data_IF_907726492400
#
_entry.id   IF_907726492400
#
_cell.length_a   1.000
_cell.length_b   1.000
_cell.length_c   1.000
_cell.angle_alpha   90.00
_cell.angle_beta   90.00
_cell.angle_gamma   90.00
#
_symmetry.space_group_name_H-M   'P 1'
#
loop_
_entity.id
_entity.type
_entity.pdbx_description
1 polymer ?
#
# COMPACT_ATOMS: atom_id res chain seq x y z
N UNK A 1 -23.15 54.41 -45.70
CA UNK A 1 -22.71 54.65 -44.32
C UNK A 1 -23.22 52.96 -43.73
N UNK A 2 -22.06 51.71 -43.95
CA UNK A 2 -22.34 50.52 -43.80
C UNK A 2 -21.13 50.40 -42.73
N UNK A 3 -21.49 49.02 -41.85
CA UNK A 3 -20.82 48.93 -40.21
C UNK A 3 -21.13 47.27 -40.78
N UNK A 4 -19.22 46.92 -41.33
CA UNK A 4 -18.80 45.46 -41.65
C UNK A 4 -18.91 45.07 -40.16
N UNK A 5 -19.82 43.84 -39.26
CA UNK A 5 -19.57 43.07 -38.64
C UNK A 5 -18.50 41.89 -38.89
N UNK A 6 -17.37 42.06 -37.92
CA UNK A 6 -16.44 41.11 -38.08
C UNK A 6 -16.88 40.04 -36.64
N UNK A 7 -16.97 38.82 -37.15
CA UNK A 7 -17.56 37.99 -35.89
C UNK A 7 -16.24 36.74 -35.50
N UNK A 8 -15.62 37.69 -34.53
CA UNK A 8 -14.30 36.32 -34.17
C UNK A 8 -14.88 35.07 -33.25
N UNK A 9 -15.24 33.95 -33.57
CA UNK A 9 -15.30 32.59 -33.45
C UNK A 9 -13.75 32.54 -32.39
N UNK A 10 -14.37 32.53 -31.12
CA UNK A 10 -13.15 32.42 -29.93
C UNK A 10 -13.67 30.64 -29.92
N UNK A 11 -11.75 29.35 -30.38
CA UNK A 11 -12.16 28.46 -29.87
C UNK A 11 -11.53 28.29 -28.76
N UNK A 12 -12.62 27.60 -27.43
CA UNK A 12 -11.98 27.12 -26.46
C UNK A 12 -12.00 25.76 -26.33
N UNK A 13 -10.33 25.65 -26.23
CA UNK A 13 -9.88 24.16 -26.40
C UNK A 13 -9.58 24.20 -24.67
N UNK A 14 -10.77 23.37 -23.97
CA UNK A 14 -10.68 22.95 -22.76
C UNK A 14 -9.66 22.25 -22.15
N UNK A 15 -7.99 22.22 -21.70
CA UNK A 15 -7.15 21.66 -21.68
C UNK A 15 -7.55 21.21 -19.87
N UNK A 16 -7.87 19.66 -19.89
CA UNK A 16 -7.88 18.85 -18.73
C UNK A 16 -7.11 18.47 -18.53
N UNK A 17 -6.61 19.25 -16.91
CA UNK A 17 -5.26 18.51 -16.23
C UNK A 17 -5.34 17.10 -15.87
N UNK A 18 -5.44 15.73 -16.28
CA UNK A 18 -5.42 14.80 -15.26
C UNK A 18 -4.47 15.15 -14.31
N UNK A 19 -4.68 15.33 -13.01
CA UNK A 19 -3.93 14.91 -11.83
C UNK A 19 -3.54 13.55 -11.24
N UNK A 20 -2.14 13.65 -12.22
CA UNK A 20 -1.68 12.30 -11.92
C UNK A 20 -1.63 12.25 -9.75
N UNK A 21 -2.45 11.40 -9.50
CA UNK A 21 -2.13 10.78 -8.23
C UNK A 21 -0.82 10.52 -7.71
N UNK A 22 -0.47 11.42 -7.25
CA UNK A 22 1.07 10.76 -6.56
C UNK A 22 1.24 9.92 -5.20
N UNK A 23 1.74 9.03 -5.34
CA UNK A 23 1.72 7.99 -4.13
C UNK A 23 2.19 9.17 -2.75
N UNK A 24 1.11 8.44 -1.45
CA UNK A 24 1.87 8.84 -0.13
C UNK A 24 3.45 8.80 0.14
N UNK A 25 3.58 9.74 1.05
CA UNK A 25 4.91 9.67 1.51
C UNK A 25 4.84 8.98 2.53
N UNK A 26 5.99 8.16 2.67
CA UNK A 26 6.08 6.69 3.51
C UNK A 26 6.00 7.52 4.83
N UNK A 27 4.91 6.72 5.95
CA UNK A 27 4.19 6.87 6.58
C UNK A 27 5.49 6.31 7.90
N UNK A 28 6.33 5.88 7.55
CA UNK A 28 7.29 5.58 8.94
C UNK A 28 8.39 5.63 8.52
N UNK A 29 9.61 6.13 8.85
CA UNK A 29 11.00 6.29 8.70
C UNK A 29 11.96 4.76 8.73
N UNK A 30 12.87 4.78 8.04
CA UNK A 30 13.91 3.69 8.27
C UNK A 30 14.08 3.30 9.99
N UNK A 31 13.85 2.34 10.51
CA UNK A 31 13.66 1.72 11.79
C UNK A 31 13.12 0.39 12.58
N UNK A 32 13.36 -0.05 13.21
CA UNK A 32 12.84 -1.07 14.05
C UNK A 32 11.10 -0.90 14.84
N UNK A 33 10.18 -1.62 15.00
CA UNK A 33 9.12 -1.43 14.87
C UNK A 33 8.20 -3.29 15.49
N UNK A 34 7.12 -2.25 16.46
CA UNK A 34 6.32 -3.79 16.26
C UNK A 34 5.28 -3.81 15.76
N UNK A 35 5.14 -4.21 14.70
CA UNK A 35 3.62 -4.66 14.31
C UNK A 35 2.78 -5.54 14.90
N UNK A 36 1.37 -5.68 15.24
CA UNK A 36 0.18 -6.76 15.45
C UNK A 36 -0.32 -7.38 13.92
N UNK A 37 0.06 -8.65 13.91
CA UNK A 37 -0.68 -9.50 12.84
C UNK A 37 -2.00 -9.18 13.29
N UNK A 38 -3.09 -9.84 12.16
CA UNK A 38 -4.54 -9.37 12.59
C UNK A 38 -4.86 -10.13 10.77
N UNK A 39 -6.08 -11.20 11.70
CA UNK A 39 -6.70 -11.72 10.39
C UNK A 39 -7.81 -10.99 9.23
N UNK A 40 -7.82 -10.60 8.12
CA UNK A 40 -8.71 -10.23 7.33
C UNK A 40 -10.06 -10.54 7.93
N UNK A 41 -10.20 -11.77 8.02
CA UNK A 41 -11.50 -12.51 7.99
C UNK A 41 -12.11 -12.69 9.63
N UNK A 42 -11.03 -12.34 10.74
CA UNK A 42 -11.38 -11.96 11.73
C UNK A 42 -10.95 -11.23 12.19
N UNK A 43 -10.82 -10.05 11.99
CA UNK A 43 -10.40 -8.59 13.24
C UNK A 43 -10.36 -8.56 14.66
N UNK A 44 -10.90 -9.66 15.14
CA UNK A 44 -11.03 -9.28 16.87
C UNK A 44 -10.85 -10.42 17.38
N UNK A 45 -9.99 -11.47 16.36
CA UNK A 45 -9.20 -12.61 16.77
C UNK A 45 -8.15 -12.05 16.97
N UNK A 46 -7.17 -12.97 18.19
CA UNK A 46 -5.91 -12.64 18.66
C UNK A 46 -4.83 -12.70 17.51
N UNK A 47 -4.05 -11.79 17.08
CA UNK A 47 -3.13 -12.35 16.69
C UNK A 47 -1.78 -11.98 17.33
N UNK A 48 -0.59 -12.45 16.90
CA UNK A 48 0.59 -12.35 17.25
C UNK A 48 1.80 -10.94 16.93
N UNK A 49 2.64 -10.61 18.05
CA UNK A 49 3.73 -9.16 17.94
C UNK A 49 4.61 -9.64 16.82
N UNK A 50 5.28 -8.76 15.94
CA UNK A 50 6.22 -9.17 14.61
C UNK A 50 6.82 -8.10 14.72
N UNK A 51 8.21 -7.98 15.30
CA UNK A 51 9.97 -7.52 15.36
C UNK A 51 9.94 -6.63 13.81
N UNK A 52 9.45 -5.80 13.74
CA UNK A 52 9.68 -5.59 12.23
C UNK A 52 10.88 -4.37 12.05
N UNK A 53 11.77 -4.34 10.88
CA UNK A 53 12.04 -3.38 10.82
C UNK A 53 11.96 -2.86 9.10
N UNK A 54 12.06 -1.57 9.06
CA UNK A 54 11.91 -1.00 7.79
C UNK A 54 13.40 0.14 7.37
N UNK A 55 13.45 -0.68 6.52
CA UNK A 55 14.58 0.09 5.95
C UNK A 55 14.72 0.59 4.29
N UNK A 56 15.52 1.54 4.00
CA UNK A 56 15.39 2.29 2.57
C UNK A 56 13.84 1.52 1.44
N UNK A 57 12.91 1.47 1.94
CA UNK A 57 11.82 1.03 1.20
C UNK A 57 11.43 -0.18 1.88
N UNK A 58 12.27 -0.85 2.30
CA UNK A 58 12.08 -2.50 2.24
C UNK A 58 11.33 -2.51 3.86
N UNK A 59 10.90 -3.53 4.17
CA UNK A 59 9.96 -4.42 5.25
C UNK A 59 10.41 -5.82 5.86
N UNK A 60 10.87 -6.43 6.56
CA UNK A 60 10.89 -7.59 7.04
C UNK A 60 10.48 -7.12 8.73
N UNK A 61 9.30 -8.62 8.86
CA UNK A 61 8.35 -8.92 9.58
C UNK A 61 8.96 -10.34 9.85
N UNK A 62 9.49 -10.69 11.71
CA UNK A 62 10.17 -11.64 12.28
C UNK A 62 9.35 -12.10 13.48
N UNK A 63 8.74 -13.38 13.58
CA UNK A 63 8.26 -13.80 14.75
C UNK A 63 9.26 -14.11 15.61
N UNK A 64 9.62 -13.70 16.75
CA UNK A 64 10.32 -14.07 17.56
C UNK A 64 10.39 -15.15 19.10
N UNK A 65 8.43 -15.03 18.88
CA UNK A 65 7.87 -16.12 19.80
C UNK A 65 7.66 -16.99 19.39
N UNK A 66 8.13 -18.42 20.21
CA UNK A 66 7.92 -19.49 19.94
C UNK A 66 6.61 -19.94 20.39
N UNK A 67 5.75 -19.41 20.68
CA UNK A 67 4.25 -19.31 21.39
C UNK A 67 3.37 -19.79 20.08
N UNK A 68 2.59 -20.60 20.26
CA UNK A 68 1.57 -20.37 19.33
C UNK A 68 1.81 -21.06 18.13
N UNK A 69 0.84 -20.88 16.47
CA UNK A 69 0.86 -21.79 15.06
C UNK A 69 1.56 -21.08 14.43
N UNK A 70 1.68 -19.34 14.50
CA UNK A 70 3.44 -19.09 14.01
C UNK A 70 4.33 -19.54 13.52
N UNK A 71 5.24 -19.72 12.40
CA UNK A 71 6.39 -20.42 12.48
C UNK A 71 7.06 -19.19 13.15
N UNK A 72 8.31 -19.88 13.64
CA UNK A 72 9.13 -18.40 14.36
C UNK A 72 10.29 -18.51 13.15
N UNK A 73 10.60 -16.92 13.36
CA UNK A 73 11.39 -17.01 12.32
C UNK A 73 10.96 -15.43 11.52
N UNK A 74 11.38 -15.33 9.69
CA UNK A 74 11.46 -14.53 9.24
C UNK A 74 9.64 -15.12 8.48
N UNK A 75 8.94 -13.76 8.88
CA UNK A 75 7.45 -14.19 8.22
C UNK A 75 6.99 -13.36 7.23
N UNK A 76 8.08 -12.39 6.82
CA UNK A 76 7.73 -11.97 5.29
C UNK A 76 8.26 -10.90 5.15
N UNK A 77 8.54 -10.37 3.66
CA UNK A 77 9.80 -9.26 3.65
C UNK A 77 9.52 -8.53 2.42
N UNK A 78 9.59 -7.77 1.78
CA UNK A 78 9.84 -7.04 0.73
C UNK A 78 9.95 -5.59 0.45
N UNK A 79 9.66 -5.37 -0.69
CA UNK A 79 9.78 -3.80 -0.77
C UNK A 79 8.20 -3.11 -0.67
N UNK A 80 7.97 -2.46 0.07
CA UNK A 80 7.17 -1.38 0.27
C UNK A 80 6.29 -0.52 -0.69
N UNK A 81 5.57 -0.54 -1.28
CA UNK A 81 4.85 -0.26 -2.42
C UNK A 81 3.32 0.37 -2.11
N UNK A 82 2.73 1.67 -2.72
CA UNK A 82 1.69 2.02 -2.49
C UNK A 82 0.66 1.81 -3.80
N UNK A 83 0.02 0.72 -3.21
CA UNK A 83 -0.81 0.21 -4.40
C UNK A 83 -1.53 1.27 -4.48
N UNK A 84 -2.02 2.04 -5.86
CA UNK A 84 -2.95 3.25 -5.52
C UNK A 84 -4.52 2.59 -5.77
N UNK A 85 -4.70 1.49 -6.56
CA UNK A 85 -5.85 0.84 -6.92
C UNK A 85 -6.41 0.77 -5.58
N UNK A 86 -5.63 0.10 -4.17
CA UNK A 86 -6.66 -0.60 -3.26
C UNK A 86 -6.38 0.47 -2.35
N UNK A 87 -5.32 1.49 -2.45
CA UNK A 87 -5.46 2.48 -2.09
C UNK A 87 -4.78 1.98 -0.22
N UNK A 88 -3.67 1.11 -0.03
CA UNK A 88 -2.95 0.65 0.64
C UNK A 88 -1.60 0.26 0.18
N UNK A 89 -0.60 0.39 1.46
CA UNK A 89 0.25 -0.20 1.17
C UNK A 89 0.82 -1.64 1.21
N UNK A 90 1.74 -2.30 -0.11
CA UNK A 90 1.70 -3.99 -0.31
C UNK A 90 2.93 -3.93 -0.16
N UNK A 91 3.04 -5.37 0.48
CA UNK A 91 4.79 -5.71 0.43
C UNK A 91 4.72 -6.44 -1.02
N UNK A 92 5.67 -6.42 -1.75
CA UNK A 92 5.93 -6.72 -3.48
C UNK A 92 7.27 -7.02 -3.33
N UNK A 93 7.26 -8.61 -3.98
CA UNK A 93 8.22 -9.17 -3.92
C UNK A 93 8.64 -9.44 -5.61
N UNK A 94 7.98 -9.10 -6.35
CA UNK A 94 7.75 -9.00 -7.74
C UNK A 94 7.41 -7.90 -8.85
N UNK A 95 8.38 -7.68 -9.85
CA UNK A 95 6.69 -6.12 -10.68
C UNK A 95 5.84 -6.23 -10.86
N UNK A 96 4.86 -7.67 -10.81
CA UNK A 96 3.39 -7.90 -11.67
C UNK A 96 2.86 -7.76 -10.12
N UNK A 97 3.27 -7.12 -8.85
CA UNK A 97 2.27 -7.32 -7.57
C UNK A 97 2.04 -6.01 -8.25
N UNK A 98 2.53 -4.91 -8.33
CA UNK A 98 2.30 -3.10 -8.58
C UNK A 98 0.95 -3.52 -9.66
N UNK A 99 0.87 -4.38 -10.01
CA UNK A 99 -0.68 -4.10 -10.81
C UNK A 99 -1.63 -5.68 -10.60
N UNK A 100 -2.05 -5.81 -9.37
CA UNK A 100 -2.44 -7.12 -8.44
C UNK A 100 -3.93 -6.55 -8.69
N UNK A 101 -4.81 -7.14 -9.38
CA UNK A 101 -6.22 -6.63 -8.94
C UNK A 101 -7.02 -6.35 -7.93
N UNK A 102 -6.18 -7.61 -7.11
CA UNK A 102 -6.72 -7.93 -5.50
C UNK A 102 -5.31 -7.83 -4.80
N UNK A 103 -5.50 -7.35 -3.28
CA UNK A 103 -4.45 -7.44 -2.50
C UNK A 103 -4.86 -7.87 -1.24
N UNK A 104 -4.22 -8.94 -0.55
CA UNK A 104 -4.64 -9.00 1.05
C UNK A 104 -5.79 -10.01 1.06
N UNK A 105 -6.17 -9.79 2.63
CA UNK A 105 -6.96 -11.03 2.85
C UNK A 105 -6.78 -12.45 2.49
N UNK A 106 -7.72 -13.17 1.75
CA UNK A 106 -7.00 -14.41 1.48
C UNK A 106 -7.53 -14.67 -0.15
N UNK A 107 -6.65 -13.71 -0.76
CA UNK A 107 -6.31 -13.33 -2.32
C UNK A 107 -5.02 -13.92 -2.37
N UNK A 108 -5.21 -14.26 -3.55
CA UNK A 108 -3.44 -14.49 -4.28
C UNK A 108 -2.41 -13.06 -4.56
N UNK A 109 -3.53 -12.07 -3.83
CA UNK A 109 -2.50 -11.08 -4.43
C UNK A 109 -1.55 -10.67 -3.12
N UNK A 110 -0.55 -9.54 -3.32
CA UNK A 110 0.47 -9.06 -1.79
C UNK A 110 -0.24 -9.16 -1.03
N UNK A 111 0.38 -9.35 0.04
CA UNK A 111 -0.34 -8.48 1.34
C UNK A 111 -0.23 -7.41 1.45
N UNK A 112 -0.80 -6.96 2.81
CA UNK A 112 -1.83 -5.52 2.84
C UNK A 112 -0.55 -5.28 4.47
N UNK A 113 0.07 -4.29 4.37
CA UNK A 113 0.44 -3.54 5.53
C UNK A 113 -0.23 -2.21 5.79
N UNK A 114 -0.44 -1.80 7.73
CA UNK A 114 -0.90 -1.09 7.82
C UNK A 114 -0.09 -0.14 8.12
N UNK A 115 0.70 0.64 7.50
CA UNK A 115 1.91 1.14 8.43
C UNK A 115 1.92 2.38 9.52
N UNK A 116 0.86 2.77 9.13
CA UNK A 116 0.35 3.86 10.20
C UNK A 116 -0.28 3.20 12.08
N UNK A 117 -0.49 2.22 11.55
CA UNK A 117 -1.76 1.52 12.79
C UNK A 117 -0.38 0.27 13.10
N UNK A 118 0.36 -0.15 12.14
CA UNK A 118 1.55 -0.79 12.28
C UNK A 118 0.50 -2.41 12.19
N UNK A 119 0.27 -2.63 11.19
CA UNK A 119 -0.73 -3.93 11.52
C UNK A 119 -0.36 -4.80 10.20
N UNK A 120 -0.11 -5.84 10.04
CA UNK A 120 0.56 -6.31 9.07
C UNK A 120 -1.10 -7.68 9.32
N UNK A 121 -1.61 -7.41 7.65
CA UNK A 121 -2.61 -8.09 7.35
C UNK A 121 -2.69 -9.65 7.15
N UNK A 122 -3.14 -11.02 7.35
CA UNK A 122 -3.20 -12.34 6.72
C UNK A 122 -4.47 -12.53 6.50
N UNK A 123 -4.65 -13.61 5.71
CA UNK A 123 -5.73 -14.75 5.85
C UNK A 123 -5.75 -15.27 7.61
#
# INVERSE_FOLDING_TARGET
MTPTLTHTLLLLTSLTLGTAYAAPELPLADGQYVFQQRYAEHPQMQGINLDTEIKQGRISLTNNDSDGVFPLGLIDEGELYWHARSGHWIIIYEPKDKEAKDVGGCSDGPAVVDLKNKIYWTC
#
